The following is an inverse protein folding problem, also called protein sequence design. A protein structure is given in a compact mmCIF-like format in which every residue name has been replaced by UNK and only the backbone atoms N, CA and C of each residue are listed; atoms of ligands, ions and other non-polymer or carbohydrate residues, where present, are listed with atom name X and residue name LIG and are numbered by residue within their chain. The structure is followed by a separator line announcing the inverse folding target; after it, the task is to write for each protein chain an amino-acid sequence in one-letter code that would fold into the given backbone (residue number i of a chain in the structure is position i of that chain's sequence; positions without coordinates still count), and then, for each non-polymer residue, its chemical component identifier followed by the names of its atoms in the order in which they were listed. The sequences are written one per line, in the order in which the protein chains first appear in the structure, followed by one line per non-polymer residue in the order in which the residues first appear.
data_IF_967756194373
#
_entry.id   IF_967756194373
#
_cell.length_a   1.000
_cell.length_b   1.000
_cell.length_c   1.000
_cell.angle_alpha   90.00
_cell.angle_beta   90.00
_cell.angle_gamma   90.00
#
_symmetry.space_group_name_H-M   'P 1'
#
loop_
_entity.id
_entity.type
_entity.pdbx_description
1 polymer ?
#
# COMPACT_ATOMS: atom_id res chain seq x y z
N UNK A 1 -45.20 -52.11 1.29
CA UNK A 1 -43.83 -50.68 1.55
C UNK A 1 -42.43 -51.73 2.28
N UNK A 2 -41.99 -52.34 1.43
CA UNK A 2 -40.97 -52.65 0.54
C UNK A 2 -40.94 -51.72 0.09
N UNK A 3 -39.73 -51.07 -0.21
CA UNK A 3 -39.20 -49.99 -1.60
C UNK A 3 -38.88 -49.46 -1.92
N UNK A 4 -39.30 -48.43 -0.98
CA UNK A 4 -39.40 -46.83 -1.05
C UNK A 4 -38.08 -45.93 0.14
N UNK A 5 -37.58 -46.44 0.42
CA UNK A 5 -36.92 -46.45 1.97
C UNK A 5 -35.27 -46.42 1.48
N UNK A 6 -34.83 -47.03 0.39
CA UNK A 6 -33.18 -47.15 0.08
C UNK A 6 -32.81 -46.67 -1.10
N UNK A 7 -33.26 -45.73 -1.58
CA UNK A 7 -32.87 -44.89 -2.85
C UNK A 7 -32.76 -43.36 -2.25
N UNK A 8 -33.09 -43.01 -1.14
CA UNK A 8 -32.57 -41.41 -0.84
C UNK A 8 -31.30 -41.23 0.13
N UNK A 9 -30.41 -42.81 0.60
CA UNK A 9 -28.95 -42.56 0.74
C UNK A 9 -28.24 -43.11 -0.41
N UNK A 10 -28.35 -43.02 -1.71
CA UNK A 10 -27.80 -42.57 -2.59
C UNK A 10 -27.04 -41.31 -2.97
N UNK A 11 -27.94 -40.40 -2.59
CA UNK A 11 -27.86 -38.84 -2.68
C UNK A 11 -27.00 -38.19 -1.58
N UNK A 12 -26.16 -39.24 -0.81
CA UNK A 12 -24.61 -38.44 -0.47
C UNK A 12 -23.77 -39.04 -1.64
N UNK A 13 -23.99 -37.92 -2.56
CA UNK A 13 -23.00 -37.62 -3.55
C UNK A 13 -22.45 -36.91 -2.93
N UNK A 14 -21.08 -37.68 -2.69
CA UNK A 14 -19.81 -37.18 -3.11
C UNK A 14 -19.57 -35.80 -3.25
N UNK A 15 -19.69 -34.92 -2.24
CA UNK A 15 -18.94 -33.34 -2.35
C UNK A 15 -17.59 -33.80 -1.88
N UNK A 16 -16.74 -34.93 -2.36
CA UNK A 16 -15.71 -34.85 -2.61
C UNK A 16 -15.11 -33.19 -3.56
N UNK A 17 -15.28 -32.15 -2.44
CA UNK A 17 -15.19 -31.06 -3.09
C UNK A 17 -13.13 -31.42 -3.50
N UNK A 18 -12.83 -31.69 -4.46
CA UNK A 18 -11.60 -32.08 -5.59
C UNK A 18 -11.54 -29.87 -5.41
N UNK A 19 -10.95 -29.59 -4.53
CA UNK A 19 -9.63 -28.27 -4.54
C UNK A 19 -9.16 -28.56 -5.29
N UNK A 20 -9.42 -28.17 -6.51
CA UNK A 20 -8.56 -28.14 -7.51
C UNK A 20 -6.95 -27.47 -6.88
N UNK A 21 -6.27 -28.44 -6.36
CA UNK A 21 -5.09 -28.06 -6.04
C UNK A 21 -3.69 -27.50 -7.02
N UNK A 22 -4.93 -26.77 -8.01
CA UNK A 22 -3.99 -26.12 -9.09
C UNK A 22 -4.09 -24.87 -9.16
N UNK A 23 -5.07 -23.53 -8.18
CA UNK A 23 -4.99 -22.61 -8.26
C UNK A 23 -3.98 -21.86 -7.04
N UNK A 24 -3.02 -21.75 -7.70
CA UNK A 24 -2.22 -20.95 -7.12
C UNK A 24 -2.80 -19.37 -6.95
N UNK A 25 -3.41 -18.70 -5.99
CA UNK A 25 -3.81 -17.52 -5.84
C UNK A 25 -2.83 -17.16 -4.72
N UNK A 26 -1.74 -16.97 -5.40
CA UNK A 26 -0.35 -15.99 -4.56
C UNK A 26 -1.05 -14.70 -4.92
N UNK A 27 -1.76 -14.16 -3.83
CA UNK A 27 -1.67 -12.80 -2.74
C UNK A 27 -0.38 -12.17 -2.83
N UNK A 28 -0.11 -11.28 -3.31
CA UNK A 28 0.92 -10.69 -3.73
C UNK A 28 1.30 -10.13 -2.22
N UNK A 29 0.93 -10.14 -0.80
CA UNK A 29 0.80 -10.12 0.86
C UNK A 29 0.78 -11.56 1.07
N UNK A 30 0.93 -12.59 0.12
CA UNK A 30 1.05 -14.27 0.99
C UNK A 30 2.68 -14.22 1.75
N UNK A 31 2.24 -15.08 2.86
CA UNK A 31 3.74 -15.32 3.60
C UNK A 31 4.33 -16.33 2.72
N UNK A 32 3.75 -16.64 1.81
CA UNK A 32 4.19 -17.75 0.80
C UNK A 32 5.19 -17.07 -0.64
N UNK A 33 5.25 -15.89 -0.43
CA UNK A 33 5.68 -14.96 -1.47
C UNK A 33 6.89 -15.43 -1.67
N UNK A 34 7.94 -15.27 -0.92
CA UNK A 34 9.65 -15.48 -0.67
C UNK A 34 10.16 -17.36 -1.04
N UNK A 35 8.67 -17.96 -0.46
CA UNK A 35 8.78 -19.42 -0.92
C UNK A 35 8.37 -20.13 -2.55
N UNK A 36 7.74 -19.14 -2.58
CA UNK A 36 7.64 -19.30 -4.31
C UNK A 36 8.17 -18.54 -5.19
N UNK A 37 8.63 -17.44 -4.84
CA UNK A 37 9.83 -16.91 -5.87
C UNK A 37 11.18 -16.77 -5.82
N UNK A 38 11.20 -17.00 -4.37
CA UNK A 38 12.89 -16.80 -4.03
C UNK A 38 13.44 -15.18 -3.68
N UNK A 39 12.16 -14.58 -3.79
CA UNK A 39 12.38 -13.01 -3.85
C UNK A 39 12.34 -12.50 -2.27
N UNK A 40 13.21 -12.12 -1.80
CA UNK A 40 13.17 -11.58 -0.20
C UNK A 40 12.39 -10.17 -0.02
N UNK A 41 11.48 -9.87 0.67
CA UNK A 41 11.05 -8.45 1.38
C UNK A 41 12.35 -7.74 2.03
N UNK A 42 12.51 -6.60 1.46
CA UNK A 42 13.24 -5.39 2.64
C UNK A 42 12.41 -4.63 2.56
N UNK A 43 12.08 -4.13 4.40
CA UNK A 43 12.25 -2.47 4.65
C UNK A 43 12.71 -1.57 4.36
N UNK A 44 12.01 -0.35 3.79
CA UNK A 44 12.63 0.76 3.17
C UNK A 44 11.84 1.66 4.20
N UNK A 45 12.74 2.88 5.02
CA UNK A 45 11.97 3.98 5.55
C UNK A 45 12.17 5.05 4.82
N UNK A 46 11.00 5.87 5.10
CA UNK A 46 10.66 6.52 3.83
C UNK A 46 10.65 8.18 4.84
N UNK A 47 11.31 9.34 4.38
CA UNK A 47 11.19 10.48 5.07
C UNK A 47 10.99 11.76 3.43
N UNK A 48 10.42 12.53 4.27
CA UNK A 48 9.63 13.89 3.63
C UNK A 48 10.66 14.89 3.76
N UNK A 49 10.87 15.80 2.46
CA UNK A 49 10.98 17.05 2.38
C UNK A 49 9.95 18.15 1.84
N UNK A 50 9.36 19.17 2.54
CA UNK A 50 8.55 19.90 2.36
C UNK A 50 9.20 21.53 2.44
N UNK A 51 8.98 21.90 0.73
CA UNK A 51 9.34 23.42 1.64
C UNK A 51 7.74 24.01 1.52
N UNK A 52 7.75 25.64 1.69
CA UNK A 52 6.74 26.65 2.03
C UNK A 52 5.66 26.16 0.74
N UNK A 53 5.82 26.20 -0.41
CA UNK A 53 5.70 26.33 -1.99
C UNK A 53 4.20 25.93 -1.92
N UNK A 54 4.06 24.15 -1.32
CA UNK A 54 3.01 23.76 -1.43
C UNK A 54 1.62 23.80 -0.66
N UNK A 55 1.15 25.11 -0.83
CA UNK A 55 -0.25 25.21 0.04
C UNK A 55 0.12 25.90 1.48
N UNK A 56 -1.08 26.68 2.12
CA UNK A 56 -0.82 26.84 3.37
C UNK A 56 -1.08 25.67 4.63
N UNK A 57 -1.75 24.68 4.39
CA UNK A 57 -2.52 23.74 4.95
C UNK A 57 -1.43 22.13 5.27
N UNK A 58 -1.64 21.38 6.39
CA UNK A 58 -0.70 20.13 6.23
C UNK A 58 -1.61 19.54 4.86
N UNK A 59 -0.31 18.48 4.25
CA UNK A 59 -0.82 17.82 3.38
C UNK A 59 -0.52 16.45 3.84
N UNK A 60 -1.91 15.73 3.67
CA UNK A 60 -1.71 14.10 3.85
C UNK A 60 -1.53 13.14 2.75
N UNK A 61 -1.02 12.28 3.02
CA UNK A 61 -0.68 10.91 1.72
C UNK A 61 -0.54 9.71 2.08
N UNK A 62 -1.28 9.30 1.52
CA UNK A 62 -1.65 7.77 1.60
C UNK A 62 -1.02 7.25 -0.01
N UNK A 63 -0.01 5.88 0.90
CA UNK A 63 0.53 5.17 -0.31
C UNK A 63 -0.05 4.64 -0.73
N UNK A 64 0.30 4.42 -2.45
CA UNK A 64 -0.63 3.37 -3.60
C UNK A 64 0.22 2.32 -3.53
N UNK A 65 -0.12 0.92 -3.43
CA UNK A 65 0.10 -0.55 -3.46
C UNK A 65 0.66 -0.55 -4.82
N UNK A 66 2.04 -0.57 -5.67
CA UNK A 66 2.30 -0.90 -6.32
C UNK A 66 3.39 -2.04 -6.59
N UNK A 67 2.86 -3.73 -7.02
CA UNK A 67 3.88 -4.53 -7.03
C UNK A 67 5.43 -3.77 -8.05
N UNK A 68 6.40 -4.25 -6.76
CA UNK A 68 6.61 -4.81 -5.80
C UNK A 68 6.91 -4.07 -4.40
N UNK A 69 5.97 -2.98 -4.82
CA UNK A 69 6.33 -2.68 -3.11
C UNK A 69 4.87 -2.87 -2.80
N UNK A 70 4.71 -2.91 -0.77
CA UNK A 70 3.50 -3.01 -0.53
C UNK A 70 3.50 -1.95 0.80
N UNK A 71 2.59 -0.80 1.16
CA UNK A 71 2.59 0.08 2.53
C UNK A 71 2.29 -0.83 3.70
N UNK A 72 3.11 -0.80 4.74
CA UNK A 72 2.85 -1.36 5.70
C UNK A 72 1.70 -0.47 6.71
N UNK A 73 0.63 -1.51 7.38
CA UNK A 73 -0.50 -1.27 7.59
C UNK A 73 -0.65 0.47 8.69
N UNK A 74 0.48 0.38 9.63
CA UNK A 74 0.28 1.07 10.51
C UNK A 74 1.14 2.30 9.73
N UNK A 75 1.52 2.58 8.98
CA UNK A 75 2.43 3.62 8.27
C UNK A 75 1.93 3.96 6.90
N UNK A 76 0.73 2.88 6.19
CA UNK A 76 0.66 3.74 4.87
C UNK A 76 -0.29 5.16 4.51
N UNK A 77 -0.75 5.70 5.63
CA UNK A 77 -0.96 7.13 5.65
C UNK A 77 -0.02 8.06 7.03
N UNK A 78 0.23 8.90 5.94
CA UNK A 78 1.25 10.62 6.50
C UNK A 78 0.37 11.26 6.89
N UNK A 79 1.25 12.48 7.60
CA UNK A 79 0.02 13.50 7.62
C UNK A 79 1.77 14.86 7.53
N UNK A 80 1.65 15.84 7.05
CA UNK A 80 3.05 16.46 6.82
C UNK A 80 2.50 17.86 7.04
N UNK A 81 3.30 18.68 8.41
CA UNK A 81 2.90 20.12 8.71
C UNK A 81 3.50 21.25 7.30
N UNK A 82 2.25 21.96 6.88
CA UNK A 82 2.59 22.81 6.22
C UNK A 82 3.79 24.04 6.56
N UNK A 83 4.31 24.15 7.75
CA UNK A 83 5.60 25.02 8.06
C UNK A 83 6.59 24.54 9.32
N UNK A 84 7.74 24.11 9.20
CA UNK A 84 8.63 23.41 10.35
C UNK A 84 8.20 21.85 10.26
N UNK A 85 9.43 21.33 9.67
CA UNK A 85 9.94 20.03 10.16
C UNK A 85 10.73 20.15 12.02
N UNK A 86 9.85 20.77 12.94
CA UNK A 86 10.07 20.66 13.84
C UNK A 86 10.21 19.06 14.81
N UNK A 87 11.07 18.94 15.98
CA UNK A 87 11.80 17.98 16.10
C UNK A 87 10.73 16.61 16.28
N UNK A 88 9.47 16.86 16.77
CA UNK A 88 7.95 15.91 16.80
C UNK A 88 7.65 15.99 15.37
N UNK A 89 7.62 16.57 14.14
CA UNK A 89 7.18 16.60 12.72
C UNK A 89 8.39 16.09 11.83
N UNK A 90 9.67 16.03 11.97
CA UNK A 90 10.79 15.69 11.80
C UNK A 90 10.67 13.81 11.37
N UNK A 91 9.59 12.84 12.20
CA UNK A 91 8.86 11.96 12.03
C UNK A 91 7.89 11.33 11.14
N UNK A 92 7.78 12.45 10.26
CA UNK A 92 6.70 11.97 8.89
C UNK A 92 7.85 10.79 8.52
N UNK A 93 7.26 10.09 8.93
CA UNK A 93 8.06 8.59 8.56
C UNK A 93 6.81 7.30 7.72
N UNK A 94 7.38 6.38 6.90
CA UNK A 94 6.89 5.80 6.24
C UNK A 94 7.45 4.34 6.30
N UNK A 95 6.75 3.79 6.56
CA UNK A 95 7.27 1.93 6.04
C UNK A 95 7.16 1.30 4.91
N UNK A 96 7.82 0.94 3.85
CA UNK A 96 7.61 0.05 3.07
C UNK A 96 8.00 -0.58 2.66
N UNK A 97 7.66 -2.30 2.20
CA UNK A 97 7.96 -3.41 1.63
C UNK A 97 8.21 -3.32 0.55
N UNK A 98 9.36 -3.98 -0.04
CA UNK A 98 9.25 -4.09 -1.23
C UNK A 98 10.73 -5.13 -1.48
N UNK A 99 10.56 -5.65 -2.41
CA UNK A 99 11.54 -6.97 -3.59
C UNK A 99 12.49 -6.04 -3.84
N UNK A 100 12.43 -4.74 -4.10
CA UNK A 100 13.43 -3.90 -4.81
C UNK A 100 12.90 -2.47 -4.16
N UNK A 101 14.25 -1.99 -4.52
CA UNK A 101 14.01 -0.48 -3.73
C UNK A 101 13.68 0.41 -5.39
N UNK A 102 12.59 0.75 -5.39
CA UNK A 102 11.62 1.34 -6.46
C UNK A 102 12.52 2.66 -6.39
N UNK A 103 12.47 3.34 -7.86
CA UNK A 103 12.84 4.41 -8.39
C UNK A 103 11.68 5.58 -8.03
N UNK A 104 10.51 5.29 -8.02
CA UNK A 104 9.52 5.95 -8.10
C UNK A 104 8.56 5.95 -7.15
N UNK A 105 7.64 6.40 -6.05
CA UNK A 105 6.74 6.06 -5.42
C UNK A 105 5.74 7.06 -5.71
N UNK A 106 4.28 6.28 -5.85
CA UNK A 106 2.93 6.47 -6.04
C UNK A 106 1.96 7.19 -4.79
N UNK A 107 1.59 8.61 -4.56
CA UNK A 107 0.45 8.71 -3.45
C UNK A 107 -0.82 8.98 -3.92
N UNK A 108 -1.63 8.95 -2.97
CA UNK A 108 -3.05 9.79 -3.28
C UNK A 108 -2.16 10.67 -2.24
N UNK A 109 -3.33 12.16 -2.14
CA UNK A 109 -2.82 12.93 -1.22
C UNK A 109 -3.96 14.15 -1.43
N UNK A 110 -3.65 14.83 -0.27
CA UNK A 110 -5.12 15.99 -0.39
C UNK A 110 -4.42 17.01 0.78
N UNK A 111 -4.89 18.21 0.81
CA UNK A 111 -4.63 19.23 2.06
C UNK A 111 -5.47 19.14 3.11
N UNK A 112 -4.98 19.09 4.39
CA UNK A 112 -5.46 18.71 5.56
C UNK A 112 -5.13 19.21 6.36
N UNK A 113 -6.00 19.87 7.64
CA UNK A 113 -5.47 20.19 9.00
C UNK A 113 -5.01 18.29 9.66
N UNK A 114 -4.32 18.64 10.58
CA UNK A 114 -4.10 16.86 10.86
C UNK A 114 -5.13 16.48 11.69
N UNK A 115 -6.27 17.21 12.19
CA UNK A 115 -7.31 16.76 13.29
C UNK A 115 -8.30 16.69 12.13
N UNK A 116 -8.46 16.59 10.51
CA UNK A 116 -9.00 17.22 9.13
C UNK A 116 -9.91 15.40 9.58
N UNK A 117 -11.35 15.44 9.37
CA UNK A 117 -12.14 14.22 9.01
C UNK A 117 -11.74 13.68 7.30
N UNK A 118 -11.99 12.07 7.56
CA UNK A 118 -11.39 11.78 6.05
C UNK A 118 -12.32 12.17 5.48
N UNK A 119 -11.41 12.55 4.18
CA UNK A 119 -12.63 12.97 2.61
C UNK A 119 -11.70 12.45 1.79
N UNK A 120 -12.09 12.68 0.42
CA UNK A 120 -11.81 12.32 -0.86
C UNK A 120 -10.05 13.02 -1.35
N UNK A 121 -9.52 12.38 -1.83
CA UNK A 121 -8.19 12.90 -2.17
C UNK A 121 -8.13 13.63 -3.26
N UNK A 122 -7.83 14.95 -3.22
CA UNK A 122 -7.44 15.56 -4.37
C UNK A 122 -6.75 14.80 -5.76
N UNK A 123 -6.03 13.74 -5.55
CA UNK A 123 -5.53 13.15 -7.17
C UNK A 123 -4.03 12.45 -7.02
N UNK A 124 -3.71 12.47 -7.32
CA UNK A 124 -2.20 11.46 -7.84
C UNK A 124 -0.98 12.15 -7.74
N UNK A 125 0.00 11.70 -7.16
CA UNK A 125 0.89 12.61 -6.90
C UNK A 125 2.47 11.63 -7.29
N UNK A 126 3.36 11.95 -8.03
CA UNK A 126 4.63 10.91 -8.29
C UNK A 126 5.73 11.61 -8.17
N UNK A 127 6.00 10.74 -7.10
CA UNK A 127 7.56 11.33 -6.57
C UNK A 127 8.91 10.47 -6.85
N UNK A 128 9.66 11.10 -7.75
CA UNK A 128 11.38 10.57 -7.69
C UNK A 128 11.37 10.06 -6.06
N UNK A 129 12.33 9.02 -6.12
CA UNK A 129 13.49 8.91 -4.42
C UNK A 129 14.66 8.99 -4.64
N UNK A 130 15.33 9.97 -3.52
CA UNK A 130 16.33 9.65 -3.32
C UNK A 130 16.94 9.05 -2.14
N UNK A 131 18.03 9.17 -1.99
CA UNK A 131 19.11 8.24 -0.59
C UNK A 131 19.34 6.94 -1.20
N UNK A 132 19.84 6.81 0.22
CA UNK A 132 21.01 4.95 -0.21
C UNK A 132 20.29 3.89 0.79
N UNK A 133 20.81 2.99 0.13
CA UNK A 133 20.17 1.65 0.63
C UNK A 133 18.72 1.48 1.15
N UNK A 134 18.89 1.52 2.41
CA UNK A 134 16.90 1.23 3.11
C UNK A 134 16.29 2.89 3.54
N UNK A 135 17.26 3.93 3.40
CA UNK A 135 16.65 5.09 3.14
C UNK A 135 15.89 5.50 2.13
N UNK A 136 15.03 5.65 2.06
CA UNK A 136 14.12 6.76 0.65
C UNK A 136 13.87 8.51 1.38
N UNK A 137 14.32 9.15 0.66
CA UNK A 137 13.95 10.48 1.06
C UNK A 137 13.08 10.61 -0.41
N UNK A 138 12.24 11.06 -0.48
CA UNK A 138 10.98 12.54 -1.23
C UNK A 138 11.20 13.62 -0.75
N UNK A 139 11.45 14.69 -1.91
CA UNK A 139 11.30 16.08 -1.94
C UNK A 139 9.85 16.00 -2.63
N UNK A 140 9.30 17.02 -1.62
CA UNK A 140 7.63 16.61 -2.16
C UNK A 140 7.31 18.20 -3.24
N UNK A 141 8.34 19.37 -3.28
CA UNK A 141 8.56 19.67 -3.96
C UNK A 141 8.30 19.18 -5.59
N UNK A 142 9.03 18.55 -5.68
CA UNK A 142 9.87 17.75 -6.75
C UNK A 142 8.83 16.86 -7.37
N UNK A 143 7.72 16.26 -6.65
CA UNK A 143 6.62 15.43 -6.84
C UNK A 143 5.79 16.27 -7.97
N UNK A 144 5.66 15.28 -9.13
CA UNK A 144 4.72 15.67 -10.37
C UNK A 144 2.88 15.29 -10.22
N UNK A 145 2.09 16.29 -10.55
CA UNK A 145 0.96 15.39 -10.51
C UNK A 145 1.43 14.35 -11.46
N UNK A 146 0.49 12.88 -11.18
CA UNK A 146 0.01 11.62 -11.52
C UNK A 146 -1.10 11.53 -12.28
N UNK A 147 -1.42 10.59 -13.20
CA UNK A 147 -2.83 10.53 -13.84
C UNK A 147 -3.58 10.46 -12.68
N UNK A 148 -4.72 11.16 -12.93
CA UNK A 148 -6.24 11.14 -11.94
C UNK A 148 -6.43 10.44 -12.12
N UNK A 149 -7.48 9.50 -11.72
CA UNK A 149 -8.63 8.29 -11.62
C UNK A 149 -9.62 9.41 -12.34
N UNK A 150 -9.78 8.93 -13.71
CA UNK A 150 -11.30 9.13 -14.36
C UNK A 150 -12.00 8.36 -14.04
N UNK A 151 -13.09 8.89 -13.33
CA UNK A 151 -14.44 7.91 -12.49
C UNK A 151 -14.70 8.13 -14.29
#
# INVERSE_FOLDING_TARGET
MKRLLFLFSLFFLICVSVYDANSVNLFSTSTDWESVTGLRYSQYDISFIRDKSIGNNGMELYFLDSFPCIGQAETARVWISPSKFSAEDKKAVMNITCVKRPDQIQFAWREASRNDSQKKTTGIINCQITGNGREIKIILNDCIKGKNWNE
#
